data_IF_626520806042
#
_entry.id   IF_626520806042
#
_cell.length_a   1.000
_cell.length_b   1.000
_cell.length_c   1.000
_cell.angle_alpha   90.00
_cell.angle_beta   90.00
_cell.angle_gamma   90.00
#
_symmetry.space_group_name_H-M   'P 1'
#
loop_
_entity.id
_entity.type
_entity.pdbx_description
1 polymer ?
#
# COMPACT_ATOMS: atom_id res chain seq x y z
N UNK A 1 54.24 -21.48 -60.56
CA UNK A 1 53.74 -22.72 -60.23
C UNK A 1 53.40 -22.65 -58.87
N UNK A 2 54.51 -22.22 -57.58
CA UNK A 2 54.19 -22.66 -56.01
C UNK A 2 53.14 -21.07 -55.44
N UNK A 3 53.80 -20.06 -55.96
CA UNK A 3 52.87 -18.62 -55.34
C UNK A 3 51.31 -18.69 -55.98
N UNK A 4 50.90 -18.92 -56.92
CA UNK A 4 49.13 -19.23 -57.34
C UNK A 4 48.63 -19.95 -56.43
N UNK A 5 49.05 -21.28 -55.61
CA UNK A 5 48.51 -22.30 -55.30
C UNK A 5 48.35 -21.78 -53.55
N UNK A 6 49.65 -21.16 -53.31
CA UNK A 6 49.33 -20.41 -52.12
C UNK A 6 48.89 -19.14 -51.91
N UNK A 7 48.36 -18.49 -53.10
CA UNK A 7 47.32 -17.61 -53.35
C UNK A 7 45.91 -18.32 -53.01
N UNK A 8 45.36 -19.17 -54.05
CA UNK A 8 44.34 -19.61 -53.79
C UNK A 8 44.07 -20.67 -52.22
N UNK A 9 45.13 -20.81 -51.42
CA UNK A 9 44.66 -21.41 -50.35
C UNK A 9 44.66 -20.55 -49.14
N UNK A 10 44.80 -19.40 -49.45
CA UNK A 10 45.03 -18.20 -48.79
C UNK A 10 43.39 -17.54 -48.93
N UNK A 11 43.10 -17.58 -50.05
CA UNK A 11 41.74 -16.75 -50.48
C UNK A 11 40.19 -17.88 -49.77
N UNK A 12 41.32 -19.27 -50.26
CA UNK A 12 40.14 -20.36 -49.82
C UNK A 12 40.13 -20.17 -48.16
N UNK A 13 40.95 -20.01 -47.50
CA UNK A 13 41.12 -19.88 -46.14
C UNK A 13 39.97 -19.01 -45.32
N UNK A 14 40.52 -17.91 -45.88
CA UNK A 14 39.52 -16.69 -46.01
C UNK A 14 38.55 -16.80 -45.95
N UNK A 15 37.37 -17.40 -46.92
CA UNK A 15 36.10 -17.69 -47.70
C UNK A 15 36.05 -18.42 -46.29
N UNK A 16 36.19 -19.71 -45.65
CA UNK A 16 35.84 -20.38 -44.74
C UNK A 16 35.93 -19.75 -43.56
N UNK A 17 37.07 -18.43 -43.12
CA UNK A 17 36.56 -17.80 -41.53
C UNK A 17 35.65 -16.48 -41.90
N UNK A 18 34.99 -16.78 -43.10
CA UNK A 18 33.30 -15.61 -43.52
C UNK A 18 32.61 -16.58 -43.20
N UNK A 19 32.44 -17.76 -43.43
CA UNK A 19 31.52 -19.08 -43.22
C UNK A 19 30.87 -19.37 -41.66
N UNK A 20 32.26 -18.61 -40.78
CA UNK A 20 32.04 -19.28 -39.52
C UNK A 20 31.48 -18.04 -38.52
N UNK A 21 30.67 -16.85 -39.05
CA UNK A 21 30.63 -16.09 -38.44
C UNK A 21 28.77 -15.76 -37.94
N UNK A 22 28.34 -16.77 -39.09
CA UNK A 22 26.72 -17.11 -38.30
C UNK A 22 27.01 -18.65 -37.36
N UNK A 23 26.46 -17.90 -36.17
CA UNK A 23 26.63 -18.91 -35.10
C UNK A 23 25.51 -20.40 -35.54
N UNK A 24 25.57 -21.28 -35.73
CA UNK A 24 24.72 -22.72 -35.80
C UNK A 24 24.15 -23.02 -34.45
N UNK A 25 23.27 -21.73 -33.54
CA UNK A 25 22.65 -22.27 -32.70
C UNK A 25 21.12 -21.74 -32.90
N UNK A 26 20.52 -22.85 -32.75
CA UNK A 26 18.95 -22.87 -32.42
C UNK A 26 18.91 -21.92 -31.06
N UNK A 27 18.73 -20.32 -31.06
CA UNK A 27 18.72 -19.44 -30.34
C UNK A 27 17.39 -19.28 -29.67
N UNK A 28 16.92 -19.31 -28.62
CA UNK A 28 15.59 -19.30 -27.78
C UNK A 28 15.43 -17.59 -28.03
N UNK A 29 14.53 -17.54 -28.67
CA UNK A 29 14.24 -16.31 -28.39
C UNK A 29 12.88 -16.14 -27.42
N UNK A 30 13.29 -15.08 -26.29
CA UNK A 30 12.21 -14.64 -25.35
C UNK A 30 10.81 -13.82 -26.20
N UNK A 31 9.78 -14.13 -25.47
CA UNK A 31 8.84 -13.52 -26.38
C UNK A 31 7.84 -13.09 -25.44
N UNK A 32 6.40 -12.55 -25.53
CA UNK A 32 5.76 -12.06 -24.59
C UNK A 32 4.60 -13.34 -24.81
N UNK A 33 4.63 -13.28 -23.07
CA UNK A 33 3.57 -14.35 -22.99
C UNK A 33 1.92 -13.59 -22.68
N UNK A 34 1.75 -13.04 -23.16
CA UNK A 34 0.51 -11.87 -23.12
C UNK A 34 0.23 -10.74 -24.09
N UNK A 35 -0.89 -10.75 -24.97
CA UNK A 35 -1.06 -9.26 -25.31
C UNK A 35 -1.72 -8.37 -24.08
N UNK A 36 -1.18 -7.68 -23.93
CA UNK A 36 -1.85 -5.95 -23.41
C UNK A 36 -3.37 -5.40 -23.46
N UNK A 37 -3.61 -5.79 -24.84
CA UNK A 37 -4.75 -5.41 -25.16
C UNK A 37 -5.90 -6.74 -25.36
N UNK A 38 -5.58 -8.09 -24.64
CA UNK A 38 -6.58 -8.96 -24.53
C UNK A 38 -6.76 -8.91 -23.12
N UNK A 39 -6.06 -8.08 -22.20
CA UNK A 39 -6.55 -8.24 -21.08
C UNK A 39 -7.81 -8.06 -20.51
N UNK A 40 -8.69 -8.63 -19.60
CA UNK A 40 -10.36 -8.48 -19.30
C UNK A 40 -10.10 -8.60 -17.88
N UNK A 41 -10.95 -7.72 -17.67
CA UNK A 41 -10.96 -7.61 -16.15
C UNK A 41 -12.33 -7.43 -16.21
N UNK A 42 -12.77 -7.85 -15.01
CA UNK A 42 -14.66 -7.54 -14.60
C UNK A 42 -14.42 -7.31 -13.27
N UNK A 43 -15.45 -6.55 -12.97
CA UNK A 43 -16.33 -6.67 -11.87
C UNK A 43 -17.47 -7.06 -11.46
N UNK A 44 -17.92 -7.61 -10.65
CA UNK A 44 -18.97 -7.88 -9.81
C UNK A 44 -19.95 -7.54 -9.14
N UNK A 45 -20.51 -6.41 -8.77
CA UNK A 45 -21.51 -5.85 -7.73
C UNK A 45 -22.49 -7.36 -7.35
N UNK A 46 -22.58 -6.99 -6.45
CA UNK A 46 -23.70 -8.18 -5.97
C UNK A 46 -25.21 -7.53 -5.91
N UNK A 47 -25.09 -6.61 -5.98
CA UNK A 47 -26.11 -5.83 -6.07
C UNK A 47 -25.80 -4.39 -7.34
N UNK A 48 -26.47 -3.89 -8.13
CA UNK A 48 -26.55 -2.77 -9.22
C UNK A 48 -26.03 -1.58 -7.89
N UNK A 49 -25.29 -0.99 -8.19
CA UNK A 49 -24.59 0.25 -7.39
C UNK A 49 -24.43 -0.13 -5.69
N UNK A 50 -24.13 -1.52 -5.82
CA UNK A 50 -24.01 -1.85 -4.13
C UNK A 50 -22.32 -1.95 -4.08
N UNK A 51 -22.22 -1.80 -2.58
CA UNK A 51 -20.67 -1.85 -2.02
C UNK A 51 -20.27 -3.34 -1.73
N UNK A 52 -20.85 -4.02 -2.06
CA UNK A 52 -19.70 -6.00 -2.09
C UNK A 52 -19.62 -5.87 -3.61
N UNK A 53 -18.69 -6.09 -3.84
CA UNK A 53 -17.50 -6.15 -5.03
C UNK A 53 -16.69 -7.59 -5.08
N UNK A 54 -16.82 -8.13 -6.30
CA UNK A 54 -15.99 -9.49 -6.88
C UNK A 54 -15.08 -8.55 -7.89
N UNK A 55 -13.38 -8.34 -8.02
CA UNK A 55 -13.22 -7.68 -8.85
C UNK A 55 -11.89 -8.82 -9.62
N UNK A 56 -12.16 -9.26 -11.13
CA UNK A 56 -11.76 -10.30 -11.16
C UNK A 56 -10.58 -9.68 -12.42
N UNK A 57 -9.51 -10.84 -12.39
CA UNK A 57 -8.90 -10.52 -13.70
C UNK A 57 -8.99 -11.80 -14.25
N UNK A 58 -9.92 -11.98 -15.80
CA UNK A 58 -9.58 -13.11 -16.56
C UNK A 58 -9.12 -13.73 -17.24
N UNK A 59 -7.85 -13.30 -18.06
CA UNK A 59 -6.68 -13.64 -18.91
C UNK A 59 -5.97 -14.42 -18.30
N UNK A 60 -6.18 -15.85 -18.96
CA UNK A 60 -5.13 -16.84 -18.77
C UNK A 60 -4.01 -16.49 -18.71
N UNK A 61 -3.02 -16.40 -18.00
CA UNK A 61 -1.19 -16.49 -17.92
C UNK A 61 -1.05 -15.43 -17.74
N UNK A 62 -1.73 -14.45 -17.21
CA UNK A 62 -1.53 -12.54 -16.95
C UNK A 62 -1.50 -13.24 -14.80
N UNK A 63 -0.44 -12.57 -14.72
CA UNK A 63 -0.45 -12.43 -13.43
C UNK A 63 0.15 -11.02 -12.61
N UNK A 64 -0.37 -11.08 -11.65
CA UNK A 64 -0.54 -9.37 -11.09
C UNK A 64 -0.58 -9.70 -9.22
N UNK A 65 -1.31 -8.11 -9.44
CA UNK A 65 -2.32 -7.40 -8.00
C UNK A 65 -2.92 -6.59 -8.24
N UNK A 66 -4.28 -6.65 -7.85
CA UNK A 66 -4.98 -5.95 -7.78
C UNK A 66 -4.52 -4.90 -6.75
N UNK A 67 -5.08 -3.33 -7.30
CA UNK A 67 -4.54 -2.33 -6.25
C UNK A 67 -6.22 -1.44 -5.90
N UNK A 68 -7.04 -1.81 -5.23
CA UNK A 68 -8.29 -1.30 -5.00
C UNK A 68 -8.54 0.18 -4.23
N UNK A 69 -7.47 0.60 -3.83
CA UNK A 69 -7.26 2.16 -3.13
C UNK A 69 -7.55 1.67 -1.65
N UNK A 70 -7.75 1.09 -0.50
CA UNK A 70 -8.10 0.85 0.32
C UNK A 70 -6.80 -0.22 0.91
N UNK A 71 -6.49 -1.61 0.03
CA UNK A 71 -5.83 -2.60 0.18
C UNK A 71 -5.39 -3.14 -1.20
N UNK A 72 -3.99 -4.32 -1.16
CA UNK A 72 -3.54 -5.02 -2.35
C UNK A 72 -4.41 -6.30 -2.22
N UNK A 73 -4.74 -6.61 -3.38
CA UNK A 73 -5.07 -8.07 -3.74
C UNK A 73 -3.73 -9.21 -4.76
N UNK A 74 -3.39 -9.90 -4.11
CA UNK A 74 -2.39 -10.51 -4.45
C UNK A 74 -2.95 -11.81 -5.15
N UNK A 75 -3.83 -11.65 -5.91
CA UNK A 75 -4.75 -12.76 -6.42
C UNK A 75 -5.45 -12.66 -7.54
N UNK A 76 -6.15 -13.46 -8.60
CA UNK A 76 -6.70 -12.81 -9.50
C UNK A 76 -7.97 -12.26 -9.45
N UNK A 77 -8.54 -12.91 -8.00
CA UNK A 77 -9.93 -12.24 -7.80
C UNK A 77 -9.67 -11.74 -5.86
N UNK A 78 -10.15 -10.73 -6.17
CA UNK A 78 -10.82 -10.31 -4.79
C UNK A 78 -12.31 -9.82 -4.29
N UNK A 79 -12.65 -10.72 -2.98
CA UNK A 79 -14.10 -10.21 -2.63
C UNK A 79 -14.15 -9.17 -1.79
N UNK A 80 -14.67 -8.33 -1.72
CA UNK A 80 -14.36 -7.40 -0.92
C UNK A 80 -15.74 -6.03 -0.74
N UNK A 81 -16.12 -6.03 0.58
CA UNK A 81 -17.12 -4.60 1.31
C UNK A 81 -16.58 -3.74 1.30
N UNK A 82 -17.13 -2.71 -0.04
CA UNK A 82 -15.66 -1.38 -0.38
C UNK A 82 -16.56 -0.23 0.22
N UNK A 83 -16.10 0.53 1.19
CA UNK A 83 -16.21 1.53 2.42
C UNK A 83 -16.88 3.00 1.30
N UNK A 84 -16.05 3.51 0.10
CA UNK A 84 -16.20 4.40 -0.07
C UNK A 84 -17.27 4.56 -1.79
N UNK A 85 -18.35 5.49 -0.39
CA UNK A 85 -19.67 5.60 -1.94
C UNK A 85 -18.52 6.69 -3.18
N UNK A 86 -19.44 6.52 -4.42
CA UNK A 86 -19.14 7.65 -5.59
C UNK A 86 -18.32 6.28 -6.57
N UNK A 87 -17.68 7.18 -7.66
CA UNK A 87 -17.17 6.71 -8.71
C UNK A 87 -15.51 6.50 -8.16
N UNK A 88 -15.10 5.08 -8.49
CA UNK A 88 -13.92 4.25 -7.58
C UNK A 88 -13.03 4.04 -9.04
N UNK A 89 -12.14 4.04 -9.04
CA UNK A 89 -11.01 3.05 -10.18
C UNK A 89 -10.28 2.46 -9.31
N UNK A 90 -10.31 0.74 -9.73
CA UNK A 90 -9.56 -0.08 -9.33
C UNK A 90 -8.59 -0.43 -10.30
N UNK A 91 -7.25 -0.47 -9.90
CA UNK A 91 -5.80 -0.74 -10.92
C UNK A 91 -5.43 -2.47 -10.47
N UNK A 92 -5.72 -3.36 -12.23
CA UNK A 92 -4.78 -4.72 -12.25
C UNK A 92 -2.95 -4.15 -12.36
N UNK A 93 -2.50 -4.38 -11.73
CA UNK A 93 -0.98 -4.15 -12.24
C UNK A 93 -0.15 -5.35 -12.38
N UNK A 94 0.11 -5.60 -13.50
CA UNK A 94 0.53 -7.30 -14.39
C UNK A 94 2.23 -7.16 -13.92
N UNK A 95 2.45 -8.20 -13.26
CA UNK A 95 4.00 -8.47 -12.91
C UNK A 95 4.94 -8.91 -13.87
N UNK A 96 4.31 -9.76 -14.92
CA UNK A 96 5.06 -9.86 -15.86
C UNK A 96 5.40 -8.60 -16.99
N UNK A 97 6.51 -8.39 -17.22
CA UNK A 97 7.28 -7.43 -17.78
C UNK A 97 6.57 -7.79 -19.48
N UNK A 98 6.17 -6.77 -19.96
CA UNK A 98 5.63 -6.62 -21.43
C UNK A 98 7.28 -6.00 -22.72
N UNK A 99 7.45 -6.64 -23.53
CA UNK A 99 7.89 -6.13 -24.93
C UNK A 99 7.61 -5.82 -25.82
N UNK A 100 7.65 -4.66 -26.18
CA UNK A 100 6.56 -3.83 -27.17
C UNK A 100 7.20 -4.28 -27.75
N UNK A 101 8.67 -3.71 -28.34
CA UNK A 101 9.58 -4.67 -29.46
C UNK A 101 9.94 -5.43 -29.43
N UNK A 102 9.65 -6.68 -28.86
CA UNK A 102 10.55 -8.05 -28.73
C UNK A 102 11.96 -7.62 -28.05
N UNK A 103 12.29 -6.66 -27.36
CA UNK A 103 13.91 -6.44 -26.84
C UNK A 103 13.75 -6.69 -25.29
N UNK A 104 14.27 -7.85 -25.05
CA UNK A 104 14.18 -7.90 -23.50
C UNK A 104 14.73 -6.34 -22.86
N UNK A 105 15.91 -5.79 -23.38
CA UNK A 105 16.18 -4.33 -22.86
C UNK A 105 15.32 -3.38 -22.93
N UNK A 106 14.31 -3.24 -23.47
CA UNK A 106 13.30 -2.27 -23.70
C UNK A 106 11.76 -3.33 -23.06
N UNK A 107 11.46 -3.14 -21.87
CA UNK A 107 10.23 -3.68 -20.92
C UNK A 107 8.97 -2.56 -20.53
N UNK A 108 8.15 -2.86 -20.56
CA UNK A 108 7.41 -2.13 -19.90
C UNK A 108 6.02 -3.12 -18.95
N UNK A 109 5.33 -2.39 -17.54
CA UNK A 109 4.91 -2.54 -17.38
C UNK A 109 3.23 -2.52 -16.91
N UNK A 110 2.44 -3.51 -17.51
CA UNK A 110 1.28 -3.13 -17.75
C UNK A 110 0.06 -2.74 -16.44
N UNK A 111 -0.76 -1.63 -16.75
CA UNK A 111 -1.50 -1.43 -15.71
C UNK A 111 -2.69 -1.23 -16.57
N UNK A 112 -4.13 -2.17 -16.13
CA UNK A 112 -5.29 -2.24 -16.50
C UNK A 112 -6.20 -0.87 -15.33
N UNK A 113 -7.11 -0.53 -15.72
CA UNK A 113 -8.02 0.01 -14.48
C UNK A 113 -9.79 -0.38 -15.10
N UNK A 114 -10.33 -0.70 -13.83
CA UNK A 114 -11.96 -0.35 -14.28
C UNK A 114 -12.51 0.39 -13.03
N UNK A 115 -13.42 1.31 -13.61
CA UNK A 115 -14.56 1.96 -12.90
C UNK A 115 -15.63 1.69 -12.00
N UNK A 116 -16.17 2.01 -11.15
CA UNK A 116 -16.87 1.00 -10.61
C UNK A 116 -17.76 2.42 -9.50
N UNK A 117 -19.11 2.52 -10.07
CA UNK A 117 -20.36 2.78 -9.19
C UNK A 117 -20.49 2.54 -8.48
N UNK A 118 -20.53 3.13 -7.16
CA UNK A 118 -21.04 2.60 -5.58
C UNK A 118 -22.29 4.00 -5.10
N UNK A 119 -23.33 3.54 -5.47
CA UNK A 119 -24.45 4.60 -5.09
C UNK A 119 -24.84 4.34 -3.70
N UNK A 120 -24.80 3.10 -2.98
CA UNK A 120 -25.12 2.95 -1.46
C UNK A 120 -23.89 1.71 -1.22
N UNK A 121 -24.30 1.74 0.10
CA UNK A 121 -23.74 0.66 1.07
C UNK A 121 -24.42 -0.16 1.99
N UNK A 122 -25.33 -0.81 1.18
CA UNK A 122 -26.20 -2.03 1.56
C UNK A 122 -25.69 -3.21 1.76
N UNK A 123 -24.41 -3.73 1.90
CA UNK A 123 -23.87 -4.37 2.87
C UNK A 123 -23.15 -3.86 3.70
N UNK A 124 -22.84 -4.19 5.47
CA UNK A 124 -22.69 -3.49 6.35
C UNK A 124 -21.07 -3.96 6.27
N UNK A 125 -20.25 -2.47 6.93
CA UNK A 125 -18.94 -2.76 6.46
C UNK A 125 -18.30 -3.40 7.78
N UNK A 126 -17.23 -3.75 7.76
CA UNK A 126 -16.91 -4.64 8.95
C UNK A 126 -16.27 -3.23 10.04
N UNK A 127 -16.86 -3.70 11.45
CA UNK A 127 -16.99 -3.12 12.66
C UNK A 127 -15.80 -1.56 12.62
N UNK A 128 -14.60 -2.29 12.30
CA UNK A 128 -13.55 -1.37 12.58
C UNK A 128 -13.50 0.13 11.89
N UNK A 129 -13.88 -0.01 10.75
CA UNK A 129 -14.45 1.27 9.85
C UNK A 129 -15.46 2.61 11.13
N UNK A 130 -16.38 1.63 11.33
CA UNK A 130 -17.56 2.73 11.76
C UNK A 130 -16.70 2.82 12.89
N UNK A 131 -15.99 2.31 13.82
CA UNK A 131 -15.00 2.25 14.82
C UNK A 131 -13.71 3.43 14.81
N UNK A 132 -13.28 3.45 13.34
CA UNK A 132 -12.11 4.72 13.03
C UNK A 132 -12.92 6.07 12.72
N UNK A 133 -13.99 6.06 11.64
CA UNK A 133 -14.12 7.36 11.09
C UNK A 133 -16.01 7.61 11.59
N UNK A 134 -16.21 6.75 12.66
CA UNK A 134 -17.86 7.10 13.23
C UNK A 134 -18.64 6.50 12.49
N UNK A 135 -20.25 6.67 12.26
CA UNK A 135 -21.14 5.77 12.21
C UNK A 135 -21.70 6.20 10.86
N UNK A 136 -21.67 7.55 10.62
CA UNK A 136 -21.64 8.33 9.64
C UNK A 136 -20.53 8.22 8.23
N UNK A 137 -19.71 8.01 8.62
CA UNK A 137 -18.27 7.49 7.71
C UNK A 137 -17.82 9.32 7.25
N UNK A 138 -18.54 10.12 7.54
CA UNK A 138 -18.12 11.29 7.71
C UNK A 138 -17.00 11.89 8.43
N UNK A 139 -16.61 11.22 9.37
CA UNK A 139 -15.06 11.66 9.91
C UNK A 139 -15.00 11.78 10.95
N UNK A 140 -14.29 11.13 11.94
CA UNK A 140 -13.84 11.25 13.00
C UNK A 140 -12.40 11.63 13.73
N UNK A 141 -12.49 12.53 14.27
CA UNK A 141 -11.49 13.35 15.05
C UNK A 141 -10.66 12.29 16.43
N UNK A 142 -9.42 11.96 16.64
CA UNK A 142 -8.85 11.31 17.40
C UNK A 142 -7.75 12.65 18.12
N UNK A 143 -7.55 12.43 19.37
CA UNK A 143 -6.55 12.77 19.87
C UNK A 143 -5.60 11.92 20.93
N UNK A 144 -4.51 12.72 21.92
CA UNK A 144 -4.23 11.34 22.53
C UNK A 144 -5.25 11.32 24.21
N UNK A 145 -5.06 10.00 24.33
CA UNK A 145 -5.77 9.44 26.03
C UNK A 145 -4.75 10.37 27.00
N UNK A 146 -4.54 11.59 27.02
CA UNK A 146 -3.81 12.12 28.30
C UNK A 146 -3.24 13.18 27.91
N UNK A 147 -2.62 14.26 28.86
CA UNK A 147 -2.16 15.44 28.58
C UNK A 147 -0.99 15.20 29.01
N UNK A 148 0.22 15.91 28.96
CA UNK A 148 1.39 16.41 29.07
C UNK A 148 1.53 16.19 30.78
N UNK A 149 2.36 15.32 31.26
CA UNK A 149 2.61 15.22 32.57
C UNK A 149 1.52 14.62 33.92
N UNK A 150 0.66 14.11 32.82
CA UNK A 150 -0.68 13.88 34.07
C UNK A 150 -0.42 12.18 34.20
N UNK A 151 0.89 11.75 34.35
CA UNK A 151 1.32 10.03 35.14
C UNK A 151 0.43 8.94 34.00
N UNK A 152 -0.01 9.61 33.04
CA UNK A 152 -0.85 8.41 32.10
C UNK A 152 0.10 8.24 31.31
N UNK A 153 -0.39 6.79 30.45
CA UNK A 153 0.47 6.28 30.07
C UNK A 153 -0.23 6.04 28.38
N UNK A 154 0.07 7.16 27.48
CA UNK A 154 -0.52 7.74 26.39
C UNK A 154 0.37 7.00 25.21
N UNK A 155 1.15 7.45 25.29
CA UNK A 155 2.99 8.07 24.26
C UNK A 155 3.56 7.14 25.07
N UNK A 156 4.26 6.44 25.04
CA UNK A 156 5.22 5.56 25.96
C UNK A 156 6.12 4.72 24.69
N UNK A 157 7.20 4.60 25.30
CA UNK A 157 8.21 3.34 25.35
C UNK A 157 8.16 2.23 25.89
N UNK A 158 7.90 1.33 25.02
CA UNK A 158 7.79 -0.13 25.86
C UNK A 158 8.34 -1.58 24.90
N UNK A 159 8.41 -2.36 25.49
CA UNK A 159 9.29 -3.51 25.37
C UNK A 159 8.98 -4.14 23.49
N UNK A 160 10.03 -4.41 22.48
CA UNK A 160 9.36 -4.65 21.29
C UNK A 160 8.87 -6.02 21.03
N UNK A 161 9.28 -6.64 22.05
CA UNK A 161 8.15 -8.06 21.95
C UNK A 161 6.89 -8.23 23.39
N UNK A 162 6.25 -6.77 23.46
CA UNK A 162 5.39 -6.93 24.83
C UNK A 162 4.99 -5.60 25.03
N UNK A 163 4.06 -5.00 24.36
CA UNK A 163 3.27 -3.12 24.25
C UNK A 163 2.69 -3.34 25.20
N UNK A 164 2.24 -4.27 26.50
CA UNK A 164 2.52 -3.74 27.58
C UNK A 164 3.28 -3.54 28.56
N UNK A 165 4.17 -3.83 28.27
CA UNK A 165 5.50 -3.91 28.90
C UNK A 165 6.49 -2.21 28.88
N UNK A 166 5.59 -1.60 29.68
CA UNK A 166 6.05 0.27 29.37
C UNK A 166 7.61 0.21 29.94
N UNK A 167 8.49 0.67 29.44
CA UNK A 167 9.92 1.09 29.63
C UNK A 167 10.36 2.23 30.24
N UNK A 168 9.28 3.12 29.67
CA UNK A 168 9.47 4.66 30.13
C UNK A 168 8.13 5.11 29.38
N UNK A 169 7.59 6.29 30.30
CA UNK A 169 6.47 6.63 29.97
C UNK A 169 6.57 7.79 29.80
N UNK A 170 7.15 8.25 28.64
CA UNK A 170 7.60 9.33 28.01
C UNK A 170 6.79 10.86 27.80
N UNK A 171 5.64 10.91 27.39
CA UNK A 171 4.43 11.89 27.95
C UNK A 171 3.78 12.09 29.49
N UNK A 172 3.85 11.19 29.94
CA UNK A 172 3.43 11.33 31.47
C UNK A 172 4.12 11.42 32.45
N UNK A 173 5.31 11.65 32.30
CA UNK A 173 6.86 11.80 33.33
C UNK A 173 7.57 12.97 33.01
N UNK A 174 8.25 13.10 31.78
CA UNK A 174 9.01 14.45 31.50
C UNK A 174 8.94 14.63 30.04
N UNK A 175 8.90 14.26 28.71
CA UNK A 175 8.70 14.25 27.67
C UNK A 175 7.97 14.18 26.76
N UNK A 176 6.30 15.13 26.74
CA UNK A 176 5.44 15.08 25.42
C UNK A 176 5.99 14.50 24.65
N UNK A 177 5.38 14.68 23.41
CA UNK A 177 5.85 15.33 21.75
C UNK A 177 5.37 16.43 21.49
N UNK A 178 5.62 16.72 20.94
CA UNK A 178 5.62 18.26 20.22
C UNK A 178 4.27 18.47 19.85
N UNK A 179 3.54 18.22 19.29
CA UNK A 179 2.27 17.65 18.69
C UNK A 179 1.05 16.92 20.21
N UNK A 180 1.55 17.00 20.98
CA UNK A 180 0.68 16.48 22.05
C UNK A 180 -0.77 17.12 22.06
N UNK A 181 -0.72 18.68 21.71
CA UNK A 181 -2.12 19.27 21.63
C UNK A 181 -3.07 19.12 20.50
N UNK A 182 -2.44 18.25 19.20
CA UNK A 182 -2.47 18.21 18.11
C UNK A 182 -3.85 17.46 18.01
N UNK A 183 -4.20 16.98 16.55
CA UNK A 183 -5.14 15.81 16.30
C UNK A 183 -5.18 15.26 14.70
N UNK A 184 -6.41 14.44 14.44
CA UNK A 184 -5.84 13.27 13.14
C UNK A 184 -7.24 13.63 12.81
N UNK A 185 -7.67 13.34 11.74
CA UNK A 185 -8.90 13.07 11.39
C UNK A 185 -8.89 12.12 10.30
N UNK A 186 -9.86 10.77 10.58
CA UNK A 186 -9.97 9.81 9.33
C UNK A 186 -11.42 9.60 8.57
N UNK A 187 -11.44 9.77 7.75
CA UNK A 187 -12.85 9.70 7.11
C UNK A 187 -13.01 9.03 5.60
N UNK A 188 -13.98 8.83 5.02
CA UNK A 188 -13.87 7.92 3.89
C UNK A 188 -14.77 8.96 3.01
N UNK A 189 -14.92 10.23 3.24
CA UNK A 189 -15.54 11.17 2.35
C UNK A 189 -14.97 10.91 0.90
N UNK A 190 -14.80 10.69 -0.46
CA UNK A 190 -14.60 10.78 -1.26
C UNK A 190 -13.13 9.49 -1.68
N UNK A 191 -12.79 9.10 -0.37
CA UNK A 191 -11.83 8.47 -0.15
C UNK A 191 -11.25 8.30 1.06
N UNK A 192 -10.16 6.88 1.43
CA UNK A 192 -9.85 6.84 2.82
C UNK A 192 -8.57 7.63 3.25
N UNK A 193 -9.40 9.01 3.72
CA UNK A 193 -8.37 10.24 3.39
C UNK A 193 -8.11 10.39 5.47
N UNK A 194 -6.40 10.87 5.13
CA UNK A 194 -6.32 11.38 6.90
C UNK A 194 -5.54 12.95 6.99
N UNK A 195 -6.10 13.14 7.54
CA UNK A 195 -5.86 14.66 8.07
C UNK A 195 -5.40 14.69 9.54
N UNK A 196 -3.89 15.59 9.54
CA UNK A 196 -2.97 15.60 10.71
C UNK A 196 -3.27 17.49 10.79
N UNK A 197 -2.66 17.56 11.96
CA UNK A 197 -2.95 18.25 12.84
C UNK A 197 -1.22 18.99 14.03
N UNK A 198 -0.31 19.40 13.66
CA UNK A 198 0.49 19.24 14.90
C UNK A 198 -0.24 20.09 16.20
N UNK A 199 -1.23 20.91 16.25
CA UNK A 199 -1.61 21.65 16.86
C UNK A 199 -3.41 22.13 16.64
N UNK A 200 -3.68 22.49 17.91
CA UNK A 200 -5.45 23.22 18.00
C UNK A 200 -5.74 24.20 16.90
N UNK A 201 -4.19 25.06 16.12
CA UNK A 201 -4.05 26.40 15.81
C UNK A 201 -3.68 25.91 14.33
N UNK A 202 -3.05 24.75 14.33
CA UNK A 202 -2.07 24.66 13.36
C UNK A 202 -2.67 24.22 12.03
N UNK A 203 -2.04 24.49 10.67
CA UNK A 203 -2.61 24.22 9.01
C UNK A 203 -2.76 22.83 9.16
N UNK A 204 -3.61 22.05 7.98
CA UNK A 204 -4.03 20.88 7.90
C UNK A 204 -2.87 20.28 7.18
N UNK A 205 -2.12 19.33 7.14
CA UNK A 205 -1.25 18.07 6.51
C UNK A 205 -2.43 17.44 5.91
N UNK A 206 -2.88 17.93 4.38
CA UNK A 206 -3.93 16.97 3.88
C UNK A 206 -2.58 15.45 2.76
N UNK A 207 -3.44 14.78 1.97
CA UNK A 207 -3.06 14.10 1.26
C UNK A 207 -2.35 12.83 1.19
N UNK A 208 -2.61 12.26 2.72
CA UNK A 208 -2.26 10.95 3.14
C UNK A 208 -3.36 10.70 3.49
N UNK A 209 -3.48 8.79 2.92
CA UNK A 209 -4.76 7.81 2.75
C UNK A 209 -4.13 6.79 3.26
N UNK A 210 -4.75 6.34 4.13
CA UNK A 210 -5.01 5.21 5.17
C UNK A 210 -5.49 3.74 4.34
N UNK A 211 -5.38 3.15 5.24
CA UNK A 211 -5.66 1.34 5.00
C UNK A 211 -5.58 0.54 5.86
N UNK A 212 -6.81 -0.25 6.29
CA UNK A 212 -6.55 -1.42 7.09
C UNK A 212 -6.21 -2.21 6.24
N UNK A 213 -5.22 -3.46 6.56
CA UNK A 213 -4.81 -5.14 6.33
C UNK A 213 -6.57 -5.83 6.25
N UNK A 214 -6.49 -6.88 5.90
CA UNK A 214 -7.75 -7.78 5.49
C UNK A 214 -8.11 -8.00 6.65
N UNK A 215 -7.25 -8.12 8.12
CA UNK A 215 -8.10 -8.79 9.04
C UNK A 215 -8.07 -7.64 9.96
N UNK A 216 -7.67 -6.53 9.58
CA UNK A 216 -8.26 -5.29 10.91
C UNK A 216 -7.38 -4.75 11.39
N UNK A 217 -5.87 -5.83 11.58
CA UNK A 217 -4.92 -5.48 12.77
C UNK A 217 -3.75 -4.92 12.85
N UNK A 218 -4.25 -4.20 11.67
CA UNK A 218 -2.98 -3.12 10.95
C UNK A 218 -3.38 -2.08 10.15
N UNK A 219 -3.34 -0.87 10.70
CA UNK A 219 -3.41 0.84 10.01
C UNK A 219 -1.90 0.88 9.01
N UNK A 220 -2.13 1.34 8.39
CA UNK A 220 -1.18 2.19 7.55
C UNK A 220 -1.54 3.10 6.68
N UNK A 221 -0.82 4.58 6.63
CA UNK A 221 -0.83 5.84 6.25
C UNK A 221 0.31 5.77 5.03
N UNK A 222 -0.40 6.44 3.96
CA UNK A 222 0.61 6.25 2.09
C UNK A 222 0.47 8.14 2.33
N UNK A 223 1.29 8.61 2.23
CA UNK A 223 1.44 10.17 1.77
C UNK A 223 2.57 10.87 3.38
N UNK A 224 2.19 12.57 2.87
CA UNK A 224 3.27 13.20 3.65
C UNK A 224 3.06 13.57 5.41
N UNK A 225 1.34 13.31 5.86
CA UNK A 225 1.60 13.02 7.72
C UNK A 225 1.36 11.86 8.08
N UNK A 226 1.82 12.24 8.83
CA UNK A 226 1.52 10.57 10.22
C UNK A 226 0.87 10.88 11.70
N UNK A 227 1.04 10.06 12.00
CA UNK A 227 0.04 10.06 13.49
C UNK A 227 0.75 11.35 14.51
N UNK A 228 0.53 11.90 15.53
CA UNK A 228 0.70 12.32 16.56
C UNK A 228 1.76 11.43 17.13
N UNK A 229 2.54 12.52 17.76
CA UNK A 229 4.13 11.48 18.22
C UNK A 229 4.73 11.01 17.57
N UNK A 230 4.73 10.72 16.30
CA UNK A 230 5.74 10.63 14.98
C UNK A 230 6.95 11.33 15.02
N UNK A 231 7.57 11.55 16.20
CA UNK A 231 9.25 12.46 15.99
C UNK A 231 9.88 11.18 16.68
N UNK A 232 11.21 11.65 16.67
CA UNK A 232 12.46 10.68 16.75
C UNK A 232 12.17 9.03 17.61
N UNK A 233 11.64 9.74 18.99
CA UNK A 233 11.46 8.20 19.70
C UNK A 233 10.39 7.56 19.23
N UNK A 234 9.40 8.05 18.70
CA UNK A 234 8.00 7.16 18.67
C UNK A 234 8.32 7.26 16.60
N UNK A 235 9.71 7.55 16.52
CA UNK A 235 9.90 7.44 14.64
C UNK A 235 9.40 5.92 14.16
N UNK A 236 8.54 6.09 12.55
CA UNK A 236 7.85 5.03 12.41
C UNK A 236 8.00 5.05 10.81
N UNK A 237 7.09 4.13 10.22
CA UNK A 237 7.41 3.82 8.59
C UNK A 237 5.54 3.99 8.37
N UNK A 238 5.15 4.47 9.45
CA UNK A 238 3.17 5.00 9.02
C UNK A 238 2.78 3.21 9.00
N UNK A 239 3.24 2.82 9.80
CA UNK A 239 2.38 1.26 9.54
C UNK A 239 2.61 1.09 11.15
N UNK A 240 0.99 0.95 11.35
CA UNK A 240 1.01 0.64 13.27
C UNK A 240 -0.02 -0.74 12.87
N UNK A 241 0.26 -1.75 13.88
CA UNK A 241 -0.53 -2.35 14.89
C UNK A 241 -1.33 -2.12 15.46
N UNK A 242 -2.56 -2.35 15.27
CA UNK A 242 -3.97 -1.64 16.18
C UNK A 242 -4.12 -3.07 17.37
N UNK A 243 -3.62 -2.89 18.61
CA UNK A 243 -4.20 -3.69 19.39
C UNK A 243 -5.15 -2.72 20.08
N UNK A 244 -6.37 -2.22 19.92
CA UNK A 244 -7.61 -1.22 20.38
C UNK A 244 -7.99 -0.50 19.37
N UNK A 245 -8.93 -1.13 19.11
CA UNK A 245 -10.22 -0.29 18.03
C UNK A 245 -11.93 -0.39 18.36
N UNK A 246 -11.85 0.83 19.19
CA UNK A 246 -13.26 1.15 19.29
C UNK A 246 -13.80 2.51 18.84
N UNK A 247 -15.29 2.68 19.00
CA UNK A 247 -15.90 4.29 19.16
C UNK A 247 -14.94 4.95 19.70
N UNK A 248 -14.01 5.28 20.86
CA UNK A 248 -14.06 5.99 21.89
C UNK A 248 -12.57 5.58 21.77
N UNK A 249 -11.82 4.84 21.84
CA UNK A 249 -10.32 4.01 22.08
C UNK A 249 -9.80 3.77 20.89
N UNK A 250 -8.69 4.00 20.51
CA UNK A 250 -7.87 4.01 19.16
C UNK A 250 -6.00 4.12 19.84
N UNK A 251 -5.42 2.41 20.18
CA UNK A 251 -4.30 1.78 20.53
C UNK A 251 -3.53 1.69 19.37
N UNK A 252 -2.24 2.19 19.15
CA UNK A 252 -1.31 1.55 18.05
C UNK A 252 -0.12 1.41 18.14
N UNK A 253 0.45 0.37 17.84
CA UNK A 253 1.71 -0.18 18.41
C UNK A 253 2.92 -0.40 17.26
N UNK A 254 3.78 0.13 17.32
CA UNK A 254 5.05 -0.09 16.56
C UNK A 254 6.06 -1.02 17.25
N UNK A 255 6.49 -2.52 16.94
CA UNK A 255 7.27 -3.14 17.73
C UNK A 255 9.00 -2.97 17.40
N UNK A 256 9.16 -1.89 16.29
CA UNK A 256 10.61 -1.47 15.75
C UNK A 256 10.52 -0.27 15.59
N UNK A 257 10.36 0.63 16.02
CA UNK A 257 10.63 2.11 16.20
C UNK A 257 11.82 2.60 16.20
N UNK A 258 12.37 3.47 16.11
CA UNK A 258 14.03 4.08 16.56
C UNK A 258 14.14 3.46 17.77
N UNK A 259 15.83 3.13 17.28
CA UNK A 259 16.69 2.78 18.73
C UNK A 259 16.27 0.98 18.92
N UNK A 260 15.53 0.31 18.03
CA UNK A 260 14.98 -1.00 18.47
C UNK A 260 14.17 -0.92 19.07
N UNK A 261 13.58 -0.15 19.73
CA UNK A 261 12.37 -0.17 20.57
C UNK A 261 11.15 -0.12 20.17
N UNK A 262 10.10 -0.46 21.03
CA UNK A 262 8.30 -0.76 20.51
C UNK A 262 8.16 0.73 21.14
N UNK A 263 6.90 1.13 20.93
CA UNK A 263 6.73 2.40 21.19
C UNK A 263 4.79 2.13 20.96
N UNK A 264 4.33 2.71 21.54
CA UNK A 264 3.08 2.94 22.24
C UNK A 264 1.80 4.03 21.82
N UNK A 265 0.71 4.23 21.34
CA UNK A 265 0.44 5.52 20.92
C UNK A 265 -1.56 5.13 21.75
N UNK A 266 -1.88 5.68 22.46
CA UNK A 266 -3.37 5.67 22.49
C UNK A 266 -3.66 7.05 22.59
N UNK A 267 -5.16 6.87 22.03
CA UNK A 267 -5.95 8.36 21.41
C UNK A 267 -7.03 7.90 21.87
N UNK A 268 -7.84 8.85 21.81
CA UNK A 268 -9.44 8.95 21.99
C UNK A 268 -10.26 9.78 21.19
N UNK A 269 -11.43 9.19 20.83
CA UNK A 269 -12.05 10.47 19.61
C UNK A 269 -12.34 11.88 20.69
N UNK A 270 -12.39 12.58 19.88
CA UNK A 270 -12.79 13.87 20.41
C UNK A 270 -14.09 14.25 20.05
N UNK A 271 -15.15 14.44 21.06
CA UNK A 271 -16.19 14.65 21.18
C UNK A 271 -16.52 16.00 20.52
#
# INVERSE_FOLDING_TARGET
>A
MKKNKLISLLIGSFIVLLAACEPIEDRDVLTNSFDPDKIELRVVQSTPGGNNLSLQMLTPGVTGYWDYIIDRGFTDRVDVIFPIPGLNTFTYYVSTAYMPTGDPGNVQYIAKTVDVQIDVLDHELPAAYYALVGENLEGKTWVFDGVPLDNTVWWAMVAPYNWQEVWWNAAGECCPPSDAAGRMVFDLDGGANFTYYSGPDADPVTGTKWAFNADFTRLTLNGPANILGSEEGGGNNQRFEIKELTADKLVLYVADAAWATGWLWKFKAQE
#
